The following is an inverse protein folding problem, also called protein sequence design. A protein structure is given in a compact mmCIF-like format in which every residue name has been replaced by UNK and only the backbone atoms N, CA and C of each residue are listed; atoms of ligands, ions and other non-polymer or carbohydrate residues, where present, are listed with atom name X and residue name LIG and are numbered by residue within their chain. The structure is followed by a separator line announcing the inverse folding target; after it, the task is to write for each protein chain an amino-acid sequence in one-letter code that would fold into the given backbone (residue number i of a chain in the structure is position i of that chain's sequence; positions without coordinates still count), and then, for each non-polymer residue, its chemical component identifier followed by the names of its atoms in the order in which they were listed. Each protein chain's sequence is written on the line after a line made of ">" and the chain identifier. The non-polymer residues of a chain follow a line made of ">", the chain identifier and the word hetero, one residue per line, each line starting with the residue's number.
data_IF_998545188591
#
_entry.id   IF_998545188591
#
_cell.length_a   1.000
_cell.length_b   1.000
_cell.length_c   1.000
_cell.angle_alpha   90.00
_cell.angle_beta   90.00
_cell.angle_gamma   90.00
#
_symmetry.space_group_name_H-M   'P 1'
#
loop_
_entity.id
_entity.type
_entity.pdbx_description
1 polymer ?
#
# COMPACT_ATOMS: atom_id res chain seq x y z
N UNK A 1 -2.29 4.89 -6.62
CA UNK A 1 -1.63 3.82 -7.00
C UNK A 1 -1.46 4.14 -8.99
N UNK A 2 -0.47 4.25 -9.12
CA UNK A 2 0.04 4.77 -10.59
C UNK A 2 1.18 3.08 -10.75
N UNK A 3 1.11 3.50 -12.48
CA UNK A 3 2.58 2.80 -13.01
C UNK A 3 3.70 3.05 -12.12
N UNK A 4 4.87 2.21 -12.24
CA UNK A 4 6.14 2.80 -11.65
C UNK A 4 6.32 3.83 -12.61
N UNK A 5 6.98 4.04 -13.79
CA UNK A 5 7.11 5.57 -14.12
C UNK A 5 5.87 6.31 -13.63
N UNK A 6 5.08 6.34 -13.42
CA UNK A 6 3.84 7.44 -13.00
C UNK A 6 4.59 7.70 -11.21
N UNK A 7 4.67 6.82 -10.80
CA UNK A 7 4.94 7.23 -9.61
C UNK A 7 6.74 7.92 -9.31
N UNK A 8 7.30 7.67 -10.20
CA UNK A 8 8.61 8.51 -10.15
C UNK A 8 8.20 9.64 -10.58
N UNK A 9 7.23 9.93 -12.21
CA UNK A 9 7.13 11.46 -12.07
C UNK A 9 6.35 12.13 -10.81
N UNK A 10 5.38 11.33 -10.63
CA UNK A 10 4.24 11.97 -9.30
C UNK A 10 4.98 12.47 -8.21
N UNK A 11 6.41 11.72 -7.92
CA UNK A 11 7.40 11.58 -6.37
C UNK A 11 7.30 13.34 -5.93
N UNK A 12 7.78 14.15 -7.06
CA UNK A 12 8.08 15.44 -6.28
C UNK A 12 6.87 16.27 -5.91
N UNK A 13 5.27 15.91 -6.31
CA UNK A 13 4.00 16.29 -5.78
C UNK A 13 3.63 15.68 -4.52
N UNK A 14 3.77 14.36 -4.66
CA UNK A 14 3.39 13.21 -3.36
C UNK A 14 4.68 14.10 -2.22
N UNK A 15 5.43 13.71 -2.54
CA UNK A 15 6.51 14.64 -1.49
C UNK A 15 6.20 15.42 -0.66
N UNK A 16 5.98 16.55 -1.61
CA UNK A 16 5.69 18.26 -0.89
C UNK A 16 4.16 18.07 -0.20
N UNK A 17 3.47 16.79 -0.28
CA UNK A 17 2.41 16.95 0.32
C UNK A 17 1.75 15.84 1.83
N UNK A 18 3.23 15.47 2.41
CA UNK A 18 3.66 14.35 3.18
C UNK A 18 3.70 15.06 4.30
N UNK A 19 2.84 14.71 5.32
CA UNK A 19 2.65 16.05 6.66
C UNK A 19 3.70 14.15 7.56
N UNK A 20 4.14 14.77 9.28
CA UNK A 20 4.47 14.11 9.73
C UNK A 20 3.34 13.14 10.41
N UNK A 21 3.72 12.03 10.71
CA UNK A 21 3.19 10.54 11.29
C UNK A 21 2.27 9.85 9.45
N UNK A 22 2.45 10.74 8.45
CA UNK A 22 1.58 9.81 7.31
C UNK A 22 2.16 8.30 7.06
N UNK A 23 1.13 7.85 6.40
CA UNK A 23 1.88 6.40 5.93
C UNK A 23 2.02 6.27 4.18
N UNK A 24 2.85 6.43 3.72
CA UNK A 24 3.19 6.13 2.45
C UNK A 24 2.98 4.72 1.82
N UNK A 25 1.89 4.33 0.96
CA UNK A 25 1.32 3.34 0.87
C UNK A 25 1.87 2.57 -0.60
N UNK A 26 2.36 1.62 -0.65
CA UNK A 26 2.92 1.00 -2.43
C UNK A 26 2.26 -0.50 -2.01
N UNK A 27 1.56 -0.81 -3.54
CA UNK A 27 1.13 -2.08 -3.47
C UNK A 27 2.30 -3.18 -4.82
N UNK A 28 3.21 -1.90 -4.88
CA UNK A 28 4.48 -3.00 -5.26
C UNK A 28 5.78 -2.44 -4.95
N UNK A 29 6.43 -3.34 -4.83
CA UNK A 29 8.14 -2.57 -4.31
C UNK A 29 8.96 -2.27 -5.22
N UNK A 30 8.68 -1.86 -6.21
CA UNK A 30 9.42 -1.15 -7.24
C UNK A 30 10.29 -0.22 -7.04
N UNK A 31 9.34 1.04 -6.84
CA UNK A 31 9.42 2.30 -5.98
C UNK A 31 10.75 2.52 -5.54
N UNK A 32 10.22 1.90 -3.87
CA UNK A 32 11.43 1.98 -2.66
C UNK A 32 12.46 0.76 -2.81
N UNK A 33 12.52 -0.62 -3.36
CA UNK A 33 13.58 -1.21 -3.52
C UNK A 33 14.43 -0.80 -4.61
N UNK A 34 13.93 -0.06 -5.37
CA UNK A 34 15.05 1.06 -6.70
C UNK A 34 14.99 2.06 -6.13
N UNK A 35 14.84 2.65 -4.73
CA UNK A 35 15.29 3.88 -4.64
C UNK A 35 16.21 5.15 -5.99
N UNK A 36 17.62 4.32 -5.91
CA UNK A 36 18.58 4.90 -6.12
C UNK A 36 18.25 5.42 -7.41
N UNK A 37 17.32 4.74 -8.46
CA UNK A 37 17.56 4.68 -9.85
C UNK A 37 16.10 5.20 -9.91
N UNK A 38 15.12 4.96 -8.94
CA UNK A 38 13.31 5.59 -8.91
C UNK A 38 13.52 7.01 -8.50
N UNK A 39 14.43 7.06 -7.78
CA UNK A 39 14.52 9.07 -6.71
C UNK A 39 13.37 8.99 -5.68
N UNK A 40 12.54 7.46 -5.55
CA UNK A 40 11.58 8.14 -4.52
C UNK A 40 12.51 7.86 -3.71
N UNK A 41 12.39 8.53 -2.76
CA UNK A 41 13.37 8.81 -1.32
C UNK A 41 12.19 9.49 -0.12
N UNK A 42 11.22 8.46 0.70
CA UNK A 42 10.50 8.75 1.45
C UNK A 42 11.16 10.18 2.62
N UNK A 43 10.34 10.66 3.51
CA UNK A 43 11.18 11.26 4.50
C UNK A 43 11.30 10.58 5.53
N UNK A 44 11.84 10.67 6.72
CA UNK A 44 11.81 9.92 7.99
C UNK A 44 11.00 9.88 9.16
N UNK A 45 10.36 11.12 9.24
CA UNK A 45 8.99 11.20 9.81
C UNK A 45 7.49 10.77 9.00
N UNK A 46 7.33 9.42 8.09
CA UNK A 46 6.39 8.91 7.82
C UNK A 46 6.90 7.63 7.77
N UNK A 47 4.95 6.75 8.18
CA UNK A 47 5.47 4.81 7.45
C UNK A 47 5.84 5.14 5.90
N UNK A 48 6.54 3.94 5.37
CA UNK A 48 6.59 3.18 4.81
C UNK A 48 5.98 2.07 4.47
N UNK A 49 5.01 1.56 3.96
CA UNK A 49 3.90 0.56 4.25
C UNK A 49 4.12 -0.35 2.66
N UNK A 50 3.67 -1.44 2.16
CA UNK A 50 3.47 -2.37 1.50
C UNK A 50 2.79 -3.20 2.04
N UNK A 51 1.22 -3.24 0.80
CA UNK A 51 0.27 -4.49 0.96
C UNK A 51 0.40 -4.85 -0.41
N UNK A 52 0.82 -6.34 -1.10
CA UNK A 52 0.43 -6.21 -2.49
C UNK A 52 -0.13 -7.77 -2.48
N UNK A 53 -1.45 -7.23 -3.22
CA UNK A 53 -2.35 -8.80 -3.79
C UNK A 53 -2.20 -9.42 -4.74
N UNK A 54 -1.96 -10.57 -4.62
CA UNK A 54 -1.85 -11.88 -5.43
C UNK A 54 -2.20 -11.60 -6.84
N UNK A 55 -3.24 -10.68 -7.23
CA UNK A 55 -3.85 -10.86 -8.84
C UNK A 55 -4.13 -9.41 -8.54
N UNK A 56 -4.61 -9.28 -10.21
CA UNK A 56 -4.76 -8.10 -10.90
C UNK A 56 -5.94 -7.26 -10.15
N UNK A 57 -6.18 -6.01 -10.47
CA UNK A 57 -6.85 -5.26 -10.00
C UNK A 57 -8.53 -5.56 -10.26
N UNK A 58 -8.53 -5.97 -11.08
CA UNK A 58 -9.52 -6.89 -11.88
C UNK A 58 -10.20 -8.12 -10.81
N UNK A 59 -9.21 -8.80 -11.12
CA UNK A 59 -9.68 -10.18 -10.19
C UNK A 59 -9.89 -9.74 -8.24
N UNK A 60 -8.92 -8.66 -7.98
CA UNK A 60 -8.98 -8.65 -6.46
C UNK A 60 -10.69 -7.70 -6.17
N UNK A 61 -11.53 -6.93 -7.53
CA UNK A 61 -12.57 -6.87 -7.55
C UNK A 61 -13.89 -7.29 -7.91
N UNK A 62 -13.38 -8.40 -8.45
CA UNK A 62 -14.24 -9.44 -8.71
C UNK A 62 -14.62 -10.53 -7.50
N UNK A 63 -13.46 -10.71 -6.64
CA UNK A 63 -13.49 -11.69 -5.52
C UNK A 63 -14.07 -10.95 -4.06
N UNK A 64 -13.74 -9.63 -3.98
CA UNK A 64 -14.32 -8.32 -3.10
C UNK A 64 -15.99 -8.92 -3.13
N UNK A 65 -16.53 -8.83 -4.85
CA UNK A 65 -17.67 -8.43 -4.87
C UNK A 65 -18.37 -9.88 -4.71
N UNK A 66 -18.06 -10.88 -4.90
CA UNK A 66 -18.19 -12.15 -4.47
C UNK A 66 -18.09 -12.84 -3.28
N UNK A 67 -17.60 -12.01 -2.48
CA UNK A 67 -17.65 -12.10 -1.02
C UNK A 67 -16.52 -13.42 -0.51
N UNK A 68 -15.28 -13.26 -1.44
CA UNK A 68 -14.42 -13.69 -1.59
C UNK A 68 -12.94 -12.80 -1.52
N UNK A 69 -11.68 -13.20 -1.02
CA UNK A 69 -10.53 -12.20 -0.85
C UNK A 69 -9.29 -13.05 -1.52
N UNK A 70 -8.43 -12.11 -1.78
CA UNK A 70 -7.31 -12.90 -2.22
C UNK A 70 -6.41 -12.60 -1.21
N UNK A 71 -5.06 -13.74 -1.57
CA UNK A 71 -4.20 -13.81 -0.72
C UNK A 71 -3.06 -12.12 -0.70
N UNK A 72 -2.35 -11.73 -0.13
CA UNK A 72 -1.95 -10.33 0.29
C UNK A 72 -0.29 -10.54 0.86
N UNK A 73 0.63 -10.06 0.41
CA UNK A 73 1.97 -9.70 1.05
C UNK A 73 2.05 -8.69 1.70
N UNK A 74 2.53 -8.55 2.94
CA UNK A 74 2.95 -7.15 3.36
C UNK A 74 4.28 -7.17 3.88
N UNK A 75 4.59 -5.78 3.71
CA UNK A 75 6.03 -5.16 4.26
C UNK A 75 5.99 -4.19 4.61
N UNK A 76 7.02 -3.87 5.90
CA UNK A 76 6.96 -2.42 6.67
C UNK A 76 8.60 -2.05 6.37
N UNK A 77 8.60 -0.97 5.50
CA UNK A 77 10.15 -0.13 5.39
C UNK A 77 10.67 0.74 6.40
N UNK A 78 9.42 1.55 6.75
CA UNK A 78 9.65 2.56 7.90
C UNK A 78 8.66 2.29 8.77
N UNK A 79 8.67 2.56 10.08
CA UNK A 79 7.62 2.48 11.16
C UNK A 79 7.90 3.67 11.91
N UNK A 80 7.86 4.89 11.54
CA UNK A 80 8.15 6.55 12.08
C UNK A 80 6.85 6.23 13.62
N UNK A 81 5.82 6.23 13.04
CA UNK A 81 4.79 6.13 14.18
C UNK A 81 4.43 5.07 15.23
N UNK A 82 5.49 3.78 15.08
CA UNK A 82 4.81 2.57 15.60
C UNK A 82 3.70 2.44 15.73
N UNK A 83 2.95 2.42 14.41
CA UNK A 83 1.38 2.13 14.08
C UNK A 83 1.24 1.31 12.35
N UNK A 84 2.76 1.03 11.95
CA UNK A 84 2.75 1.22 10.78
C UNK A 84 2.18 -0.12 10.60
N UNK A 85 2.60 -1.72 11.49
CA UNK A 85 1.55 -3.05 11.12
C UNK A 85 0.32 -3.07 11.44
N UNK A 86 -0.36 -2.00 12.23
CA UNK A 86 -1.29 -2.25 12.43
C UNK A 86 -2.33 -1.19 11.34
N UNK A 87 -1.61 -0.42 10.89
CA UNK A 87 -1.99 0.33 9.55
C UNK A 87 -2.69 -1.18 8.25
N UNK A 88 -1.04 -1.50 8.26
CA UNK A 88 -1.05 -2.94 7.44
C UNK A 88 -2.44 -3.77 7.36
N UNK A 89 -2.26 -4.01 8.51
CA UNK A 89 -3.96 -5.09 9.38
C UNK A 89 -5.42 -4.57 8.92
N UNK A 90 -5.00 -3.19 9.07
CA UNK A 90 -6.65 -2.84 8.70
C UNK A 90 -6.80 -2.46 7.28
N UNK A 91 -5.84 -2.10 6.52
CA UNK A 91 -5.67 -2.28 4.83
C UNK A 91 -6.12 -3.73 4.48
N UNK A 92 -5.65 -4.95 5.28
CA UNK A 92 -5.86 -6.20 4.80
C UNK A 92 -7.44 -6.08 5.13
N UNK A 93 -7.76 -6.15 6.50
CA UNK A 93 -9.09 -6.37 7.00
C UNK A 93 -10.26 -5.95 6.41
N UNK A 94 -10.07 -4.95 5.77
CA UNK A 94 -10.95 -3.94 5.38
C UNK A 94 -11.48 -4.55 3.72
N UNK A 95 -10.46 -5.29 2.87
CA UNK A 95 -10.74 -6.47 1.76
C UNK A 95 -11.14 -7.49 2.62
N UNK A 96 -11.45 -7.90 3.92
CA UNK A 96 -11.68 -9.01 4.07
C UNK A 96 -13.51 -8.69 5.24
N UNK A 97 -13.11 -7.90 5.58
CA UNK A 97 -14.51 -7.40 6.10
C UNK A 97 -15.50 -7.25 5.47
N UNK A 98 -15.98 -6.81 3.85
CA UNK A 98 -16.85 -7.44 3.02
C UNK A 98 -17.28 -8.81 2.94
N UNK A 99 -16.02 -9.84 3.05
CA UNK A 99 -16.78 -10.92 2.70
C UNK A 99 -17.60 -11.24 4.28
N UNK A 100 -17.27 -10.62 5.01
CA UNK A 100 -17.88 -11.17 6.42
C UNK A 100 -19.11 -10.83 6.60
N UNK A 101 -19.40 -9.10 6.11
CA UNK A 101 -20.85 -8.68 5.97
C UNK A 101 -21.73 -9.04 5.36
N UNK A 102 -21.05 -9.98 4.07
CA UNK A 102 -22.08 -10.78 3.39
C UNK A 102 -22.57 -12.40 3.26
N UNK A 103 -21.51 -13.00 4.43
CA UNK A 103 -22.09 -14.00 5.29
C UNK A 103 -23.24 -13.98 6.05
N UNK A 104 -24.34 -14.84 5.56
CA UNK A 104 -25.52 -14.79 6.45
C UNK A 104 -25.64 -14.42 8.00
#
# INVERSE_FOLDING_TARGET
>A
MLSDAGQIAAWPMVKSNLNEGDALYFSHGFGIVFQNDTGIVPPENVDVILVAPKGSGLTVRTHFQAGRGINASFAIKQDYTGRARDRVFQLLLRSALAIFSKLP
#
